data_IF_705906478711
#
_entry.id   IF_705906478711
#
_cell.length_a   1.000
_cell.length_b   1.000
_cell.length_c   1.000
_cell.angle_alpha   90.00
_cell.angle_beta   90.00
_cell.angle_gamma   90.00
#
_symmetry.space_group_name_H-M   'P 1'
#
loop_
_entity.id
_entity.type
_entity.pdbx_description
1 polymer ?
#
# COMPACT_ATOMS: atom_id res chain seq x y z
N UNK A 1 5.73 -49.90 -2.04
CA UNK A 1 6.40 -48.67 -2.55
C UNK A 1 5.31 -46.87 -2.90
N UNK A 2 4.39 -47.65 -4.22
CA UNK A 2 3.54 -46.42 -4.58
C UNK A 2 2.69 -45.70 -3.48
N UNK A 3 2.50 -46.17 -2.14
CA UNK A 3 1.61 -45.43 -1.19
C UNK A 3 3.07 -44.48 -0.31
N UNK A 4 4.30 -44.44 -0.33
CA UNK A 4 5.64 -43.96 0.08
C UNK A 4 5.54 -42.74 -0.90
N UNK A 5 5.42 -43.13 -2.00
CA UNK A 5 5.85 -41.97 -2.83
C UNK A 5 4.48 -40.73 -3.36
N UNK A 6 3.34 -41.26 -2.69
CA UNK A 6 1.99 -40.74 -2.56
C UNK A 6 2.57 -39.31 -1.61
N UNK A 7 2.75 -40.03 -0.28
CA UNK A 7 3.13 -39.60 1.32
C UNK A 7 4.64 -38.51 1.10
N UNK A 8 5.71 -38.91 -0.08
CA UNK A 8 6.96 -38.05 -0.20
C UNK A 8 6.79 -36.98 -1.12
N UNK A 9 5.28 -37.17 -1.71
CA UNK A 9 4.87 -35.89 -2.98
C UNK A 9 4.12 -34.93 -1.85
N UNK A 10 3.28 -35.39 -1.21
CA UNK A 10 2.35 -34.43 -0.30
C UNK A 10 3.26 -33.86 0.60
N UNK A 11 3.99 -34.00 1.07
CA UNK A 11 5.44 -33.75 1.69
C UNK A 11 6.19 -32.44 1.11
N UNK A 12 6.92 -32.79 -0.03
CA UNK A 12 7.41 -31.99 -1.21
C UNK A 12 6.07 -30.53 -1.56
N UNK A 13 4.99 -30.93 -1.85
CA UNK A 13 4.13 -29.98 -1.87
C UNK A 13 3.92 -29.19 -0.85
N UNK A 14 3.51 -29.64 0.87
CA UNK A 14 3.47 -29.01 1.73
C UNK A 14 4.49 -27.88 1.91
N UNK A 15 6.05 -28.40 1.51
CA UNK A 15 7.04 -27.69 2.07
C UNK A 15 7.30 -26.43 0.78
N UNK A 16 6.49 -26.88 -0.52
CA UNK A 16 6.81 -25.55 -1.56
C UNK A 16 6.21 -24.52 -1.06
N UNK A 17 4.60 -24.73 -0.50
CA UNK A 17 4.04 -24.19 -0.30
C UNK A 17 4.14 -23.01 1.00
N UNK A 18 4.63 -23.98 1.85
CA UNK A 18 5.27 -23.26 2.95
C UNK A 18 6.42 -22.15 2.65
N UNK A 19 7.36 -22.81 1.94
CA UNK A 19 8.68 -21.74 1.81
C UNK A 19 8.27 -20.42 0.51
N UNK A 20 7.10 -20.90 -0.04
CA UNK A 20 6.06 -19.52 -1.05
C UNK A 20 5.31 -18.72 0.00
N UNK A 21 5.03 -19.24 0.77
CA UNK A 21 4.31 -18.18 2.17
C UNK A 21 4.96 -17.68 2.65
N UNK A 22 6.52 -17.89 2.93
CA UNK A 22 7.26 -16.93 3.75
C UNK A 22 7.82 -15.89 2.93
N UNK A 23 8.42 -16.62 1.11
CA UNK A 23 8.90 -15.35 0.60
C UNK A 23 7.27 -14.61 0.52
N UNK A 24 7.01 -14.91 0.11
CA UNK A 24 5.63 -13.55 -0.11
C UNK A 24 5.15 -12.47 1.22
N UNK A 25 5.49 -13.36 2.25
CA UNK A 25 5.73 -12.30 3.48
C UNK A 25 6.50 -11.30 4.19
N UNK A 26 8.41 -12.01 3.67
CA UNK A 26 9.33 -11.40 3.76
C UNK A 26 9.03 -10.11 2.57
N UNK A 27 9.00 -10.19 1.40
CA UNK A 27 8.64 -9.06 0.48
C UNK A 27 7.60 -8.16 1.07
N UNK A 28 6.17 -8.75 1.67
CA UNK A 28 5.62 -7.58 1.63
C UNK A 28 5.98 -6.93 3.38
N UNK A 29 7.24 -6.97 4.18
CA UNK A 29 7.85 -6.74 5.35
C UNK A 29 8.84 -5.44 4.73
N UNK A 30 10.08 -6.35 3.64
CA UNK A 30 10.35 -5.51 2.87
C UNK A 30 10.09 -3.98 2.41
N UNK A 31 8.89 -4.27 1.99
CA UNK A 31 7.92 -3.15 1.36
C UNK A 31 7.80 -2.08 2.91
N UNK A 32 7.33 -2.33 3.84
CA UNK A 32 7.06 -1.55 4.51
C UNK A 32 8.66 -0.68 5.27
N UNK A 33 9.50 -1.25 5.56
CA UNK A 33 10.48 -1.52 5.82
C UNK A 33 11.10 -0.06 5.36
N UNK A 34 11.29 -0.53 3.61
CA UNK A 34 12.12 0.38 2.70
C UNK A 34 11.12 1.33 2.24
N UNK A 35 10.08 1.79 2.40
CA UNK A 35 9.35 2.78 2.26
C UNK A 35 9.15 3.94 3.58
N UNK A 36 9.69 3.44 4.86
CA UNK A 36 8.88 3.84 5.69
C UNK A 36 9.35 5.23 6.20
N UNK A 37 10.78 5.46 5.80
CA UNK A 37 11.64 6.37 5.96
C UNK A 37 10.72 7.82 5.13
N UNK A 38 10.39 7.37 4.02
CA UNK A 38 9.78 8.39 2.90
C UNK A 38 8.38 8.75 3.17
N UNK A 39 7.58 7.66 4.24
CA UNK A 39 6.72 8.05 4.50
C UNK A 39 6.72 9.11 5.85
N UNK A 40 7.63 8.64 6.64
CA UNK A 40 7.91 9.70 7.28
C UNK A 40 7.89 11.56 7.36
N UNK A 41 9.14 11.10 6.28
CA UNK A 41 9.38 12.50 5.85
C UNK A 41 8.28 13.15 5.23
N UNK A 42 7.57 12.65 4.69
CA UNK A 42 6.17 13.44 3.82
C UNK A 42 5.28 13.71 4.49
N UNK A 43 5.05 13.00 5.72
CA UNK A 43 4.21 13.31 7.24
C UNK A 43 4.60 14.15 7.75
N UNK A 44 5.98 14.41 7.73
CA UNK A 44 6.13 16.03 8.34
C UNK A 44 6.69 16.95 7.70
N UNK A 45 6.65 16.88 6.43
CA UNK A 45 5.93 17.49 5.10
C UNK A 45 4.81 17.92 5.11
N UNK A 46 3.60 17.27 4.44
CA UNK A 46 2.53 17.46 4.69
C UNK A 46 1.33 17.22 5.85
N UNK A 47 1.97 16.99 7.04
CA UNK A 47 1.08 17.00 8.08
C UNK A 47 0.25 15.70 8.00
N UNK A 48 0.26 14.27 7.04
CA UNK A 48 -0.84 13.18 6.77
C UNK A 48 -0.07 12.06 7.63
N UNK A 49 -0.37 11.44 8.35
CA UNK A 49 -0.15 10.68 8.82
C UNK A 49 0.98 9.66 8.38
N UNK A 50 2.31 9.25 8.67
CA UNK A 50 3.26 8.29 8.06
C UNK A 50 2.37 6.94 8.16
N UNK A 51 1.67 6.55 8.88
CA UNK A 51 0.45 4.99 8.71
C UNK A 51 -0.13 4.91 8.06
N UNK A 52 -1.08 6.09 7.54
CA UNK A 52 -2.01 6.40 6.50
C UNK A 52 -1.53 6.82 4.91
N UNK A 53 -0.05 6.94 4.56
CA UNK A 53 0.16 7.38 3.75
C UNK A 53 0.79 5.44 3.38
N UNK A 54 1.60 5.04 4.25
CA UNK A 54 2.33 4.02 3.86
C UNK A 54 1.23 2.52 3.93
N UNK A 55 0.25 2.94 4.82
CA UNK A 55 -0.49 1.84 4.11
C UNK A 55 -1.37 1.50 3.27
N UNK A 56 -1.81 2.88 2.33
CA UNK A 56 -2.91 3.08 1.38
C UNK A 56 -1.90 2.45 0.60
N UNK A 57 -0.15 3.14 0.82
CA UNK A 57 0.70 2.43 -0.93
C UNK A 57 0.53 1.05 -0.51
N UNK A 58 0.41 -0.05 0.45
CA UNK A 58 0.69 -1.03 0.17
C UNK A 58 -0.54 -1.94 0.04
N UNK A 59 -1.82 -1.50 0.38
CA UNK A 59 -2.95 -1.64 -0.07
C UNK A 59 -3.39 -1.42 -1.53
N UNK A 60 -2.90 -0.55 -2.50
CA UNK A 60 -3.18 0.18 -3.36
C UNK A 60 -1.98 -0.76 -4.81
N UNK A 61 -0.85 -1.30 -3.94
CA UNK A 61 0.32 -2.32 -4.75
C UNK A 61 0.50 -3.10 -4.36
N UNK A 62 -0.21 -3.85 -3.44
CA UNK A 62 -0.49 -5.66 -3.05
C UNK A 62 1.16 -5.59 -2.45
N UNK A 63 1.17 -4.66 -1.47
CA UNK A 63 2.91 -4.73 -0.94
C UNK A 63 4.07 -4.52 -2.02
N UNK A 64 3.60 -3.30 -3.11
CA UNK A 64 4.90 -3.33 -4.26
C UNK A 64 5.09 -5.11 -5.43
N UNK A 65 3.70 -5.44 -5.42
CA UNK A 65 3.45 -6.79 -6.17
C UNK A 65 3.36 -6.03 -7.74
N UNK A 66 2.42 -5.22 -7.77
CA UNK A 66 1.60 -4.49 -8.54
C UNK A 66 2.11 -4.45 -9.89
N UNK A 67 1.37 -4.34 -11.22
CA UNK A 67 1.50 -4.37 -12.49
C UNK A 67 2.42 -2.28 -12.57
N UNK A 68 1.67 -1.84 -11.75
CA UNK A 68 1.38 -0.19 -11.74
C UNK A 68 2.55 0.25 -11.17
N UNK A 69 3.04 -0.58 -9.80
CA UNK A 69 3.83 0.12 -8.97
C UNK A 69 5.21 -0.45 -9.54
N UNK A 70 5.14 -1.73 -10.49
CA UNK A 70 7.01 -2.14 -11.09
C UNK A 70 6.78 -1.38 -12.38
N UNK A 71 5.84 -1.18 -13.15
CA UNK A 71 5.88 -0.58 -14.13
C UNK A 71 5.90 0.53 -14.70
N UNK A 72 5.10 1.47 -13.97
CA UNK A 72 4.68 3.03 -13.92
C UNK A 72 5.56 3.96 -12.45
N UNK A 73 5.79 3.05 -11.61
CA UNK A 73 6.32 3.48 -10.31
C UNK A 73 4.74 4.60 -10.03
N UNK A 74 3.80 3.79 -9.97
CA UNK A 74 2.28 4.47 -9.58
C UNK A 74 1.69 3.75 -7.97
N UNK A 75 2.01 4.05 -6.76
CA UNK A 75 1.58 3.45 -5.18
C UNK A 75 0.51 3.81 -5.19
N UNK A 76 -0.36 4.84 -6.11
CA UNK A 76 -1.70 4.83 -5.54
C UNK A 76 -2.93 5.19 -6.40
N UNK A 77 -2.62 4.57 -7.74
CA UNK A 77 -3.28 4.31 -8.56
C UNK A 77 -3.89 5.40 -9.60
N UNK A 78 -2.88 6.64 -9.23
CA UNK A 78 -3.04 8.14 -9.24
C UNK A 78 -3.31 8.03 -11.23
N UNK A 79 -4.80 8.35 -11.68
CA UNK A 79 -4.91 8.59 -13.22
C UNK A 79 -3.92 9.32 -13.98
N UNK A 80 -3.57 9.19 -15.29
CA UNK A 80 -2.88 10.53 -15.86
C UNK A 80 -1.85 10.23 -17.13
N UNK A 81 -1.34 10.87 -17.59
CA UNK A 81 -0.40 10.46 -18.91
C UNK A 81 0.47 9.33 -18.76
N UNK A 82 0.57 8.67 -19.36
CA UNK A 82 1.67 7.43 -19.69
C UNK A 82 2.26 7.44 -21.33
N UNK A 83 3.13 6.57 -21.25
CA UNK A 83 3.64 5.80 -22.48
C UNK A 83 3.17 4.71 -23.45
N UNK A 84 2.63 4.10 -22.34
CA UNK A 84 2.26 2.29 -22.39
C UNK A 84 0.42 2.27 -23.05
N UNK A 85 -0.28 3.29 -22.74
CA UNK A 85 -1.77 3.36 -22.85
C UNK A 85 -2.97 2.48 -22.32
N UNK A 86 -1.83 2.78 -20.64
CA UNK A 86 -2.75 2.72 -19.43
C UNK A 86 -3.30 3.94 -19.22
N UNK A 87 -4.40 3.56 -18.52
CA UNK A 87 -5.37 5.16 -17.68
C UNK A 87 -4.41 5.95 -16.56
N UNK A 88 -3.16 5.15 -15.96
CA UNK A 88 -2.49 5.22 -14.83
C UNK A 88 -1.54 6.49 -15.15
N UNK A 89 -1.06 6.99 -14.42
CA UNK A 89 0.12 7.93 -13.95
C UNK A 89 1.55 7.33 -14.38
N UNK A 90 2.11 7.45 -15.26
CA UNK A 90 3.59 7.27 -15.26
C UNK A 90 4.21 8.27 -14.44
N UNK A 91 5.17 7.51 -13.18
CA UNK A 91 6.03 8.26 -12.68
C UNK A 91 7.74 8.11 -12.29
N UNK A 92 8.47 9.31 -12.91
CA UNK A 92 9.81 8.84 -12.79
C UNK A 92 10.52 7.85 -11.42
N UNK A 93 9.79 8.26 -10.33
CA UNK A 93 10.32 7.11 -9.62
C UNK A 93 9.24 7.03 -8.89
N UNK A 94 9.33 5.88 -7.31
CA UNK A 94 8.23 6.08 -6.49
C UNK A 94 7.83 6.84 -5.82
N UNK A 95 9.42 7.51 -5.34
CA UNK A 95 9.24 9.02 -4.23
C UNK A 95 8.08 9.70 -4.98
N UNK A 96 8.13 10.31 -6.11
CA UNK A 96 7.23 11.09 -6.84
C UNK A 96 5.78 10.98 -7.16
N UNK A 97 5.79 9.50 -6.98
CA UNK A 97 4.16 8.73 -6.82
C UNK A 97 3.53 8.95 -5.58
N UNK A 98 4.57 8.84 -4.37
CA UNK A 98 4.08 9.45 -2.81
C UNK A 98 3.67 10.56 -2.82
N UNK A 99 4.70 11.63 -3.67
CA UNK A 99 4.62 12.95 -3.03
C UNK A 99 3.91 13.81 -4.09
N UNK A 100 3.15 12.71 -4.87
CA UNK A 100 1.81 13.33 -5.69
C UNK A 100 0.88 12.97 -4.92
N UNK A 101 0.67 11.96 -4.28
CA UNK A 101 -0.75 11.48 -3.11
C UNK A 101 -0.88 12.23 -2.40
N UNK A 102 0.26 13.04 -1.49
CA UNK A 102 0.27 13.85 -0.82
C UNK A 102 -0.17 15.56 -1.40
N UNK A 103 0.04 15.74 -2.25
CA UNK A 103 -0.59 16.85 -3.19
C UNK A 103 -1.65 16.74 -3.67
N UNK A 104 -2.44 15.46 -3.71
CA UNK A 104 -3.65 15.32 -3.84
C UNK A 104 -4.90 15.75 -2.77
N UNK A 105 -3.98 14.92 -1.57
CA UNK A 105 -4.51 15.15 -0.14
C UNK A 105 -4.74 16.47 0.26
N UNK A 106 -3.31 17.15 -0.21
CA UNK A 106 -3.96 18.71 0.45
C UNK A 106 -4.99 19.59 -0.23
N UNK A 107 -5.25 18.91 -1.80
CA UNK A 107 -6.47 19.80 -2.23
C UNK A 107 -7.90 18.99 -1.55
N UNK A 108 -8.15 18.82 -0.55
CA UNK A 108 -9.32 17.87 -0.21
C UNK A 108 -10.10 18.78 0.64
N UNK A 109 -11.38 19.31 0.92
CA UNK A 109 -11.65 20.02 1.99
C UNK A 109 -11.04 19.46 3.28
N UNK A 110 -11.43 18.32 3.57
CA UNK A 110 -10.99 17.75 4.52
C UNK A 110 -9.72 18.34 5.69
N UNK A 111 -8.81 18.34 4.39
CA UNK A 111 -7.56 18.54 4.69
C UNK A 111 -6.95 19.44 5.76
N UNK A 112 -7.51 20.79 5.63
CA UNK A 112 -7.08 21.71 6.83
C UNK A 112 -7.62 21.23 8.27
N UNK A 113 -8.89 20.38 7.83
CA UNK A 113 -9.23 20.13 9.46
C UNK A 113 -8.42 19.07 10.23
N UNK A 114 -7.89 18.51 8.97
CA UNK A 114 -7.25 17.07 9.75
C UNK A 114 -5.38 17.71 9.77
N UNK A 115 -4.76 18.55 9.30
CA UNK A 115 -3.82 18.60 8.91
C UNK A 115 -3.15 18.29 10.36
N UNK A 116 -1.87 17.97 10.85
CA UNK A 116 -1.33 18.01 11.62
C UNK A 116 -1.57 16.68 12.85
N UNK A 117 -2.93 15.99 12.67
CA UNK A 117 -3.41 15.49 13.68
C UNK A 117 -3.11 13.96 13.19
N UNK A 118 -2.51 13.18 14.47
CA UNK A 118 -1.96 11.48 13.76
C UNK A 118 -3.58 10.71 14.18
N UNK A 119 -4.66 11.46 14.23
CA UNK A 119 -5.82 10.31 14.01
C UNK A 119 -6.22 9.74 12.39
N UNK A 120 -5.21 8.63 12.45
CA UNK A 120 -5.17 7.93 10.88
C UNK A 120 -7.11 7.43 10.70
N UNK A 121 -7.66 7.35 12.08
CA UNK A 121 -8.91 6.95 11.57
C UNK A 121 -9.91 7.96 10.79
N UNK A 122 -9.95 8.90 11.46
CA UNK A 122 -10.12 10.07 10.93
C UNK A 122 -10.09 10.39 9.68
N UNK A 123 -8.82 10.36 9.37
CA UNK A 123 -8.27 10.11 8.21
C UNK A 123 -8.74 9.34 7.05
N UNK A 124 -8.87 8.13 7.06
CA UNK A 124 -9.22 7.16 5.87
C UNK A 124 -10.76 7.09 6.34
N UNK A 125 -11.83 7.86 7.45
CA UNK A 125 -12.55 8.03 6.65
C UNK A 125 -13.01 9.45 6.13
N UNK A 126 -12.43 10.34 6.27
CA UNK A 126 -12.83 11.38 5.99
C UNK A 126 -12.29 11.12 4.00
N UNK A 127 -11.44 10.23 3.51
CA UNK A 127 -10.83 9.87 2.56
C UNK A 127 -11.97 9.16 1.56
N UNK A 128 -12.44 7.94 2.43
CA UNK A 128 -13.76 6.97 2.35
C UNK A 128 -14.42 8.10 1.53
N UNK A 129 -15.46 8.90 2.40
CA UNK A 129 -16.28 9.82 2.17
C UNK A 129 -15.93 10.64 1.09
N UNK A 130 -14.81 11.14 0.86
CA UNK A 130 -14.60 12.01 -0.18
C UNK A 130 -14.70 11.32 -1.58
N UNK A 131 -14.93 9.68 -1.65
CA UNK A 131 -15.07 9.18 -2.52
C UNK A 131 -13.39 8.31 -3.52
N UNK A 132 -12.36 7.96 -2.47
CA UNK A 132 -11.36 7.45 -2.70
C UNK A 132 -11.15 6.16 -3.35
N UNK A 133 -12.54 5.55 -2.87
CA UNK A 133 -12.31 4.08 -3.22
C UNK A 133 -14.15 3.71 -3.64
N UNK A 134 -14.45 3.20 -4.66
CA UNK A 134 -15.64 2.58 -4.95
C UNK A 134 -16.25 1.48 -3.81
N UNK A 135 -15.53 1.29 -2.65
CA UNK A 135 -15.68 0.04 -2.11
C UNK A 135 -15.28 0.80 -0.52
N UNK A 136 -15.82 1.77 -0.51
CA UNK A 136 -15.31 2.88 1.30
C UNK A 136 -15.70 1.57 1.89
N UNK A 137 -16.21 1.01 2.37
CA UNK A 137 -16.57 0.05 3.70
C UNK A 137 -14.92 -0.75 3.46
N UNK A 138 -14.91 -1.28 2.90
CA UNK A 138 -13.94 -2.38 2.52
C UNK A 138 -12.56 -2.01 2.52
N UNK A 139 -12.48 -1.17 1.50
CA UNK A 139 -10.96 -0.34 1.25
C UNK A 139 -10.96 0.42 3.37
N UNK A 140 -11.75 0.91 3.44
CA UNK A 140 -11.30 1.18 5.44
C UNK A 140 -11.00 0.28 5.83
N UNK A 141 -11.14 -1.15 6.04
CA UNK A 141 -10.87 -2.44 6.75
C UNK A 141 -9.42 -3.14 6.37
N UNK A 142 -9.57 -2.54 4.79
CA UNK A 142 -8.16 -3.24 4.45
C UNK A 142 -6.99 -2.12 5.17
N UNK A 143 -7.25 -1.01 4.75
CA UNK A 143 -5.93 -0.09 5.78
C UNK A 143 -6.07 -0.51 6.91
N UNK A 144 -6.89 -0.53 7.58
CA UNK A 144 -6.61 -0.64 8.83
C UNK A 144 -5.93 -1.55 9.55
N UNK A 145 -6.09 -3.12 8.56
CA UNK A 145 -5.48 -4.53 9.00
C UNK A 145 -4.48 -4.36 8.37
N UNK A 146 -3.56 -3.51 7.61
CA UNK A 146 -2.37 -3.17 7.40
C UNK A 146 -1.66 -2.16 8.64
N UNK A 147 -2.26 -1.24 8.72
CA UNK A 147 -2.03 -0.60 10.39
C UNK A 147 -1.56 -1.45 11.69
N UNK A 148 -3.08 -1.82 11.59
CA UNK A 148 -2.28 -3.01 12.86
C UNK A 148 -1.30 -4.02 12.27
N UNK A 149 -1.26 -5.00 11.46
CA UNK A 149 -0.77 -6.00 10.52
C UNK A 149 0.83 -5.47 11.14
N UNK A 150 1.48 -4.32 10.44
CA UNK A 150 2.55 -3.97 10.32
C UNK A 150 3.07 -2.96 11.72
N UNK A 151 1.94 -2.75 12.76
CA UNK A 151 1.96 -1.99 13.88
C UNK A 151 3.25 -0.89 13.25
N UNK A 152 2.42 -0.45 12.13
CA UNK A 152 2.53 1.09 11.55
C UNK A 152 2.22 2.44 12.77
N UNK A 153 3.12 2.70 13.44
CA UNK A 153 2.98 3.75 14.61
C UNK A 153 3.07 5.37 13.40
N UNK A 154 2.63 6.13 14.38
CA UNK A 154 2.52 7.31 13.96
C UNK A 154 4.01 7.99 14.28
#
# INVERSE_FOLDING_TARGET
MEHNLKYLRIVILSLVFSLVSLQVNAQKQSYIQTNKTLAEKLSTKYGIPSSVILAIAFVETGGGTSRNSKSLNNHFGIVGKNNIGSKYKQFESKEESYEAFCKLVVKKNYYSALKGTEDFGKWVKAMASAGYSTQPSEWMKRINSIIQKYQLKD
#
